data_IF_038662194393
#
_entry.id   IF_038662194393
#
_cell.length_a   1.000
_cell.length_b   1.000
_cell.length_c   1.000
_cell.angle_alpha   90.00
_cell.angle_beta   90.00
_cell.angle_gamma   90.00
#
_symmetry.space_group_name_H-M   'P 1'
#
loop_
_entity.id
_entity.type
_entity.pdbx_description
1 polymer ?
#
# COMPACT_ATOMS: atom_id res chain seq x y z
N UNK A 1 -12.36 -34.83 -5.83
CA UNK A 1 -11.66 -33.35 -4.73
C UNK A 1 -10.52 -33.24 -4.32
N UNK A 2 -10.23 -32.79 -5.73
CA UNK A 2 -9.05 -32.18 -5.72
C UNK A 2 -8.18 -31.10 -4.13
N UNK A 3 -7.64 -31.67 -3.38
CA UNK A 3 -6.80 -31.23 -2.61
C UNK A 3 -5.94 -30.23 -2.78
N UNK A 4 -5.82 -28.99 -2.72
CA UNK A 4 -4.70 -28.36 -3.43
C UNK A 4 -3.72 -28.47 -2.42
N UNK A 5 -2.74 -28.53 -2.45
CA UNK A 5 -1.60 -28.66 -1.33
C UNK A 5 -1.23 -27.16 -0.83
N UNK A 6 -1.18 -27.37 0.82
CA UNK A 6 -1.05 -26.18 1.38
C UNK A 6 -0.32 -24.76 0.67
N UNK A 7 1.10 -25.58 0.40
CA UNK A 7 2.08 -25.04 -0.35
C UNK A 7 1.66 -23.82 -1.42
N UNK A 8 0.67 -24.61 -2.49
CA UNK A 8 -0.01 -24.14 -3.83
C UNK A 8 -0.58 -23.13 -3.52
N UNK A 9 -1.65 -23.66 -2.22
CA UNK A 9 -3.21 -22.18 -1.57
C UNK A 9 -2.17 -21.35 -1.58
N UNK A 10 -1.02 -21.50 -0.57
CA UNK A 10 -0.37 -19.86 0.67
C UNK A 10 0.26 -19.83 -0.55
N UNK A 11 1.52 -20.14 -2.00
CA UNK A 11 1.73 -19.32 -2.79
C UNK A 11 0.08 -18.44 -3.81
N UNK A 12 -0.62 -19.08 -3.97
CA UNK A 12 -1.65 -18.06 -4.91
C UNK A 12 -2.10 -17.10 -4.18
N UNK A 13 -2.25 -16.70 -2.71
CA UNK A 13 -2.16 -16.43 -1.79
C UNK A 13 -1.47 -15.03 -1.59
N UNK A 14 0.12 -15.34 -1.91
CA UNK A 14 0.91 -14.48 -1.81
C UNK A 14 0.98 -13.55 -2.77
N UNK A 15 0.92 -14.30 -4.00
CA UNK A 15 0.82 -13.82 -5.25
C UNK A 15 -0.35 -12.76 -5.55
N UNK A 16 -1.21 -13.23 -5.02
CA UNK A 16 -3.23 -12.38 -5.37
C UNK A 16 -2.48 -10.81 -4.31
N UNK A 17 -1.78 -11.00 -2.93
CA UNK A 17 -1.72 -10.27 -2.26
C UNK A 17 -0.72 -9.22 -3.17
N UNK A 18 0.48 -10.00 -3.03
CA UNK A 18 1.66 -8.72 -4.32
C UNK A 18 1.04 -8.22 -5.17
N UNK A 19 0.03 -8.81 -6.27
CA UNK A 19 -0.66 -8.26 -7.11
C UNK A 19 -1.21 -7.05 -7.02
N UNK A 20 -2.16 -7.28 -6.07
CA UNK A 20 -3.24 -5.83 -5.36
C UNK A 20 -2.39 -4.86 -4.62
N UNK A 21 -1.33 -5.06 -4.25
CA UNK A 21 -0.22 -4.02 -3.44
C UNK A 21 0.36 -3.69 -4.94
N UNK A 22 0.70 -4.40 -5.34
CA UNK A 22 1.60 -2.92 -6.59
C UNK A 22 0.50 -2.53 -8.08
N UNK A 23 -0.68 -3.49 -8.13
CA UNK A 23 -1.70 -2.79 -8.98
C UNK A 23 -2.33 -1.31 -8.42
N UNK A 24 -2.37 -1.41 -6.58
CA UNK A 24 -2.70 -0.29 -6.22
C UNK A 24 -1.82 0.93 -6.32
N UNK A 25 -0.57 0.68 -6.55
CA UNK A 25 0.72 1.70 -6.45
C UNK A 25 0.95 2.46 -8.02
N UNK A 26 0.15 1.30 -8.83
CA UNK A 26 0.24 2.20 -10.64
C UNK A 26 -0.79 2.86 -10.94
N UNK A 27 -1.83 2.57 -10.21
CA UNK A 27 -3.25 3.09 -10.11
C UNK A 27 -2.73 4.83 -9.92
N UNK A 28 -2.25 5.14 -8.54
CA UNK A 28 -2.37 6.22 -8.43
C UNK A 28 -1.39 7.20 -9.30
N UNK A 29 -0.39 6.92 -9.61
CA UNK A 29 0.41 7.46 -10.89
C UNK A 29 -0.62 8.00 -11.95
N UNK A 30 -1.52 7.53 -12.32
CA UNK A 30 -2.53 7.46 -13.18
C UNK A 30 -3.78 8.14 -13.06
N UNK A 31 -4.14 8.53 -11.88
CA UNK A 31 -5.02 9.04 -11.24
C UNK A 31 -4.90 10.62 -10.67
N UNK A 32 -3.37 10.99 -10.59
CA UNK A 32 -2.94 12.17 -10.22
C UNK A 32 -3.62 13.49 -10.58
N UNK A 33 -4.26 12.97 -12.51
CA UNK A 33 -4.51 14.06 -12.82
C UNK A 33 -6.32 14.64 -12.46
N UNK A 34 -6.68 13.88 -11.60
CA UNK A 34 -8.00 13.65 -11.45
C UNK A 34 -8.42 14.25 -10.06
N UNK A 35 -6.96 13.51 -9.29
CA UNK A 35 -7.32 14.01 -7.87
C UNK A 35 -6.77 15.45 -7.49
N UNK A 36 -6.02 15.85 -8.27
CA UNK A 36 -5.26 17.60 -8.72
C UNK A 36 -6.98 18.70 -9.40
N UNK A 37 -7.60 17.74 -9.99
CA UNK A 37 -8.71 18.38 -10.38
C UNK A 37 -9.86 18.37 -9.63
N UNK A 38 -9.88 17.82 -8.14
CA UNK A 38 -10.84 17.56 -7.49
C UNK A 38 -10.95 18.39 -6.27
N UNK A 39 -8.86 18.12 -5.94
CA UNK A 39 -8.51 18.99 -4.62
C UNK A 39 -8.30 20.47 -5.10
N UNK A 40 -7.88 21.22 -6.50
CA UNK A 40 -7.20 21.99 -6.79
C UNK A 40 -5.48 21.82 -6.61
N UNK A 41 -5.10 20.94 -6.39
CA UNK A 41 -3.69 20.79 -5.91
C UNK A 41 -2.58 21.28 -7.31
N UNK A 42 -1.98 21.87 -7.09
CA UNK A 42 -0.74 21.78 -8.52
C UNK A 42 -0.08 20.46 -8.08
N UNK A 43 1.08 20.38 -9.20
CA UNK A 43 2.29 19.59 -9.21
C UNK A 43 2.97 19.15 -8.61
N UNK A 44 3.24 20.61 -7.79
CA UNK A 44 4.59 20.64 -7.37
C UNK A 44 3.90 19.60 -5.31
N UNK A 45 2.54 20.58 -5.16
CA UNK A 45 1.73 19.66 -3.78
C UNK A 45 1.67 17.93 -4.47
N UNK A 46 1.19 17.59 -5.25
CA UNK A 46 1.51 16.47 -5.56
C UNK A 46 2.99 15.25 -5.41
N UNK A 47 4.32 16.21 -6.01
CA UNK A 47 5.30 15.70 -6.25
C UNK A 47 5.29 15.58 -4.21
N UNK A 48 5.11 16.64 -3.40
CA UNK A 48 5.28 16.39 -2.09
C UNK A 48 4.89 15.60 -1.53
N UNK A 49 3.56 14.97 -1.74
CA UNK A 49 3.06 13.45 -1.44
C UNK A 49 3.29 12.69 -1.98
N UNK A 50 4.00 12.55 -2.71
CA UNK A 50 4.52 11.10 -2.97
C UNK A 50 5.82 11.06 -2.32
N UNK A 51 6.68 12.17 -2.49
CA UNK A 51 7.46 12.05 -1.73
C UNK A 51 7.97 12.11 -0.01
N UNK A 52 6.88 12.16 0.17
CA UNK A 52 6.43 12.02 1.84
C UNK A 52 6.39 10.44 2.18
N UNK A 53 5.62 10.20 1.25
CA UNK A 53 5.15 8.78 1.21
C UNK A 53 6.30 7.61 0.90
N UNK A 54 7.40 8.10 -0.18
CA UNK A 54 8.50 7.53 -0.07
C UNK A 54 9.44 7.84 1.30
N UNK A 55 9.88 8.62 1.62
CA UNK A 55 10.33 9.12 3.27
C UNK A 55 9.96 8.38 3.74
N UNK A 56 8.25 8.10 4.26
CA UNK A 56 7.59 7.54 5.56
C UNK A 56 8.36 5.96 5.14
N UNK A 57 7.74 5.52 3.86
CA UNK A 57 8.50 4.16 3.42
C UNK A 57 9.44 3.83 3.31
N UNK A 58 10.51 4.39 3.11
CA UNK A 58 12.41 4.03 3.46
C UNK A 58 12.76 4.36 4.73
N UNK A 59 12.12 4.82 5.67
CA UNK A 59 12.19 4.82 6.74
C UNK A 59 11.40 3.82 7.41
N UNK A 60 10.33 3.00 7.43
CA UNK A 60 9.01 2.05 7.77
C UNK A 60 9.81 0.10 7.26
N UNK A 61 10.62 0.75 5.91
CA UNK A 61 10.87 -0.74 5.11
C UNK A 61 12.30 -1.66 6.84
N UNK A 62 13.30 -0.97 6.88
CA UNK A 62 14.14 -1.44 7.73
C UNK A 62 13.06 -1.75 9.04
N UNK A 63 12.24 -1.08 9.87
CA UNK A 63 11.43 -1.80 10.98
C UNK A 63 10.46 -2.76 10.31
N UNK A 64 10.07 -2.70 9.06
CA UNK A 64 9.29 -4.04 9.10
C UNK A 64 9.49 -5.20 8.28
N UNK A 65 11.15 -5.58 8.04
CA UNK A 65 11.92 -6.49 7.54
C UNK A 65 12.31 -6.93 9.17
N UNK A 66 12.65 -6.03 10.14
CA UNK A 66 12.97 -6.59 11.78
C UNK A 66 11.81 -7.25 12.27
N UNK A 67 10.49 -6.89 12.06
CA UNK A 67 9.91 -7.37 12.58
C UNK A 67 9.55 -8.53 11.95
N UNK A 68 9.63 -8.28 10.65
CA UNK A 68 8.90 -10.08 9.96
C UNK A 68 9.90 -11.18 10.38
N UNK A 69 11.35 -10.73 10.84
CA UNK A 69 12.34 -11.91 11.51
C UNK A 69 11.85 -12.07 12.91
N UNK A 70 11.39 -11.21 13.79
CA UNK A 70 11.09 -11.20 14.80
C UNK A 70 9.95 -12.80 15.21
N UNK A 71 9.02 -11.75 14.42
CA UNK A 71 7.40 -12.27 14.45
C UNK A 71 7.44 -13.96 13.66
N UNK A 72 5.87 -14.32 14.04
CA UNK A 72 5.67 -15.59 12.94
C UNK A 72 4.94 -14.38 11.44
N UNK A 73 5.85 -14.80 10.34
CA UNK A 73 5.89 -14.22 9.27
C UNK A 73 4.21 -14.31 8.61
N UNK A 74 3.64 -15.35 8.55
CA UNK A 74 2.34 -15.08 8.75
C UNK A 74 0.92 -14.15 8.51
N UNK A 75 1.41 -14.07 10.15
CA UNK A 75 0.58 -12.55 10.71
C UNK A 75 1.20 -11.32 10.54
N UNK A 76 2.71 -11.11 10.86
CA UNK A 76 2.88 -10.00 9.81
C UNK A 76 2.60 -9.57 8.57
N UNK A 77 2.71 -10.65 7.24
CA UNK A 77 1.88 -10.11 6.34
C UNK A 77 0.57 -10.08 6.21
N UNK A 78 -0.21 -10.77 7.02
CA UNK A 78 -1.75 -10.77 7.12
C UNK A 78 -1.86 -8.88 8.12
N UNK A 79 -1.02 -8.75 8.81
CA UNK A 79 -1.48 -7.29 9.60
C UNK A 79 -0.92 -6.01 8.40
N UNK A 80 -0.01 -6.55 7.88
CA UNK A 80 0.58 -5.43 7.06
C UNK A 80 -0.25 -5.15 5.72
N UNK A 81 -0.80 -6.22 5.17
CA UNK A 81 -1.43 -6.39 4.12
C UNK A 81 -3.18 -5.50 4.79
N UNK A 82 -3.60 -5.55 5.84
CA UNK A 82 -4.77 -5.22 6.55
C UNK A 82 -4.40 -3.61 6.97
N UNK A 83 -3.08 -3.09 7.36
CA UNK A 83 -3.02 -2.06 7.23
C UNK A 83 -2.47 -1.24 6.21
N UNK A 84 -2.29 -1.70 5.24
CA UNK A 84 -2.27 -0.85 3.88
C UNK A 84 -3.64 -0.94 3.05
N UNK A 85 -4.34 -1.71 3.15
CA UNK A 85 -5.63 -1.68 2.80
C UNK A 85 -6.53 -0.71 3.34
N UNK A 86 -6.25 -0.65 5.02
CA UNK A 86 -6.85 0.85 5.77
C UNK A 86 -6.36 1.98 5.48
N UNK A 87 -4.83 1.92 5.10
CA UNK A 87 -4.73 3.50 4.77
C UNK A 87 -4.73 3.90 3.61
N UNK A 88 -4.96 2.83 2.23
CA UNK A 88 -5.66 3.12 0.80
C UNK A 88 -6.98 3.65 1.05
N UNK A 89 -7.75 2.64 1.61
CA UNK A 89 -9.35 2.91 1.99
C UNK A 89 -9.59 4.68 2.84
N UNK A 90 -8.42 4.88 3.45
CA UNK A 90 -8.63 5.95 4.32
C UNK A 90 -8.55 7.27 3.36
N UNK A 91 -7.38 6.99 2.64
CA UNK A 91 -7.06 7.99 1.35
C UNK A 91 -7.99 8.37 0.53
N UNK A 92 -9.25 7.88 0.38
CA UNK A 92 -10.11 7.53 -0.50
C UNK A 92 -10.98 8.49 -0.10
N UNK A 93 -11.35 9.18 0.83
CA UNK A 93 -12.00 9.83 2.01
C UNK A 93 -11.56 11.21 1.96
N UNK A 94 -9.85 11.43 1.40
CA UNK A 94 -9.44 12.77 1.39
C UNK A 94 -9.64 13.92 0.75
N UNK A 95 -10.72 15.07 1.26
CA UNK A 95 -10.93 16.22 0.45
C UNK A 95 -10.16 17.42 0.16
N UNK A 96 -8.93 17.16 1.02
CA UNK A 96 -7.71 17.92 1.02
C UNK A 96 -6.34 17.64 0.92
N UNK A 97 -5.20 18.50 0.21
CA UNK A 97 -4.40 17.74 0.40
C UNK A 97 -3.12 17.13 1.73
N UNK A 98 -3.91 18.62 2.76
CA UNK A 98 -3.26 17.99 4.09
C UNK A 98 -4.10 16.28 4.77
N UNK A 99 -4.58 15.71 3.67
CA UNK A 99 -5.32 14.48 4.45
C UNK A 99 -4.60 13.44 3.80
N UNK A 100 -4.07 13.95 2.53
CA UNK A 100 -2.98 13.05 1.86
C UNK A 100 -1.83 12.91 1.81
N UNK A 101 -1.49 14.01 3.06
CA UNK A 101 -0.35 13.60 3.71
C UNK A 101 -0.01 13.00 4.84
#
# INVERSE_FOLDING_TARGET
MIRVPYKWAALGLLWVTYFLLQGTRQIYGVTIPQIKADIGASDLEMGMVASAFFMAYAVMVPFGGFIADLFRRKWVIAAGAALFAIGVFSASFASSLGLLL
#
